data_IF_042277965418
#
_entry.id   IF_042277965418
#
_cell.length_a   1.000
_cell.length_b   1.000
_cell.length_c   1.000
_cell.angle_alpha   90.00
_cell.angle_beta   90.00
_cell.angle_gamma   90.00
#
_symmetry.space_group_name_H-M   'P 1'
#
loop_
_entity.id
_entity.type
_entity.pdbx_description
1 polymer ?
#
# COMPACT_ATOMS: atom_id res chain seq x y z
N UNK A 1 -6.84 -5.52 -13.25
CA UNK A 1 -6.02 -4.71 -14.48
C UNK A 1 -4.99 -5.48 -14.07
N UNK A 2 -3.78 -5.63 -15.45
CA UNK A 2 -2.36 -6.08 -15.32
C UNK A 2 -1.54 -5.62 -14.22
N UNK A 3 -1.55 -4.29 -13.88
CA UNK A 3 -1.10 -3.94 -12.70
C UNK A 3 -1.49 -4.00 -11.58
N UNK A 4 -2.41 -4.77 -11.00
CA UNK A 4 -2.61 -5.44 -9.49
C UNK A 4 -2.84 -6.64 -9.79
N UNK A 5 -2.96 -6.98 -8.30
CA UNK A 5 -2.43 -8.30 -7.57
C UNK A 5 -4.00 -8.40 -6.86
N UNK A 6 -3.85 -9.83 -5.99
CA UNK A 6 -4.87 -10.26 -5.85
C UNK A 6 -4.61 -10.81 -4.41
N UNK A 7 -4.50 -10.04 -2.95
CA UNK A 7 -3.95 -10.61 -1.86
C UNK A 7 -4.67 -11.32 -1.11
N UNK A 8 -4.61 -12.91 -0.80
CA UNK A 8 -5.11 -13.71 -0.05
C UNK A 8 -4.36 -13.98 1.31
N UNK A 9 -5.13 -13.84 2.16
CA UNK A 9 -5.06 -14.54 3.03
C UNK A 9 -5.12 -16.36 3.51
N UNK A 10 -4.19 -16.99 3.65
CA UNK A 10 -4.42 -17.97 4.03
C UNK A 10 -4.36 -19.07 5.55
N UNK A 11 -5.36 -19.55 5.80
CA UNK A 11 -4.82 -19.54 7.36
C UNK A 11 -4.88 -21.24 7.16
N UNK A 12 -4.02 -21.80 7.75
CA UNK A 12 -3.60 -23.21 7.75
C UNK A 12 -3.89 -23.76 9.65
N UNK A 13 -3.90 -24.99 9.49
CA UNK A 13 -3.89 -25.54 10.50
C UNK A 13 -3.45 -26.12 11.89
N UNK A 14 -2.12 -26.34 10.75
CA UNK A 14 -0.82 -26.64 10.98
C UNK A 14 0.32 -25.49 10.56
N UNK A 15 1.50 -25.49 11.86
CA UNK A 15 2.21 -24.37 10.97
C UNK A 15 3.18 -24.60 9.77
N UNK A 16 3.10 -23.21 8.96
CA UNK A 16 3.69 -23.14 7.42
C UNK A 16 4.77 -24.42 7.27
N UNK A 17 4.26 -25.04 6.11
CA UNK A 17 5.43 -26.04 5.93
C UNK A 17 6.58 -24.83 5.11
N UNK A 18 8.05 -24.30 5.21
CA UNK A 18 8.95 -24.26 4.19
C UNK A 18 8.81 -24.32 2.84
N UNK A 19 8.72 -23.36 2.08
CA UNK A 19 8.70 -23.04 0.30
C UNK A 19 7.28 -22.92 0.03
N UNK A 20 6.38 -22.94 0.48
CA UNK A 20 4.81 -22.31 -0.16
C UNK A 20 5.03 -20.90 -1.20
N UNK A 21 4.40 -21.06 -2.37
CA UNK A 21 4.59 -20.11 -3.30
C UNK A 21 3.72 -18.51 -2.16
N UNK A 22 4.76 -17.16 -2.35
CA UNK A 22 3.67 -16.50 -2.00
C UNK A 22 3.33 -15.55 -2.82
N UNK A 23 3.80 -15.10 -4.09
CA UNK A 23 3.48 -14.61 -4.97
C UNK A 23 3.66 -15.65 -6.49
N UNK A 24 2.40 -15.34 -7.27
CA UNK A 24 2.51 -16.11 -8.71
C UNK A 24 1.19 -16.24 -9.55
N UNK A 25 1.32 -16.02 -10.91
CA UNK A 25 0.73 -15.75 -11.91
C UNK A 25 -0.58 -17.39 -11.62
N UNK A 26 -2.12 -16.93 -11.76
CA UNK A 26 -2.72 -17.79 -11.87
C UNK A 26 -3.96 -17.03 -13.06
N UNK A 27 -4.07 -18.52 -14.05
CA UNK A 27 -5.08 -17.63 -14.98
C UNK A 27 -4.82 -15.71 -15.44
N UNK A 28 -3.65 -15.49 -15.73
CA UNK A 28 -3.62 -13.86 -15.69
C UNK A 28 -3.84 -13.20 -14.94
N UNK A 29 -3.62 -14.13 -13.71
CA UNK A 29 -3.98 -13.12 -12.49
C UNK A 29 -2.63 -12.84 -11.49
N UNK A 30 -1.90 -11.91 -11.18
CA UNK A 30 -0.88 -12.19 -9.98
C UNK A 30 -1.66 -12.11 -8.24
N UNK A 31 -1.42 -13.49 -8.04
CA UNK A 31 -2.13 -13.64 -6.62
C UNK A 31 -0.76 -13.93 -5.36
N UNK A 32 -0.71 -12.84 -4.81
CA UNK A 32 0.18 -12.65 -3.37
C UNK A 32 -0.85 -13.49 -2.44
N UNK A 33 -0.12 -14.75 -1.52
CA UNK A 33 -1.17 -15.65 -0.85
C UNK A 33 0.19 -15.11 0.67
N UNK A 34 -0.44 -14.60 1.76
CA UNK A 34 0.07 -14.73 2.99
C UNK A 34 -0.43 -15.62 3.57
N UNK A 35 0.11 -15.94 4.96
CA UNK A 35 0.22 -17.10 5.57
C UNK A 35 0.02 -16.93 7.11
N UNK A 36 -0.84 -15.84 7.69
CA UNK A 36 -0.59 -15.26 8.87
C UNK A 36 -0.88 -16.51 9.84
N UNK A 37 -0.15 -16.41 10.78
CA UNK A 37 -0.45 -17.09 11.95
C UNK A 37 -2.04 -16.89 13.16
N UNK A 38 -2.78 -17.93 13.36
CA UNK A 38 -3.95 -17.68 13.92
C UNK A 38 -4.02 -16.69 14.98
N UNK A 39 -3.21 -16.97 15.74
CA UNK A 39 -2.55 -15.35 16.64
C UNK A 39 -2.83 -14.18 16.01
N UNK A 40 -2.59 -14.24 14.83
CA UNK A 40 -2.56 -12.42 14.46
C UNK A 40 -3.98 -11.70 13.91
N UNK A 41 -5.26 -12.69 14.17
CA UNK A 41 -6.43 -12.50 13.57
C UNK A 41 -7.56 -13.14 14.14
N UNK A 42 -7.41 -14.09 15.62
CA UNK A 42 -8.05 -14.86 16.44
C UNK A 42 -8.95 -14.23 17.18
N UNK A 43 -8.93 -12.54 17.21
CA UNK A 43 -9.81 -11.59 17.78
C UNK A 43 -10.96 -10.51 16.98
N UNK A 44 -11.46 -9.88 17.25
CA UNK A 44 -11.83 -8.83 16.83
C UNK A 44 -11.25 -7.90 17.19
N UNK A 45 -11.30 -7.65 18.99
CA UNK A 45 -9.78 -6.66 19.48
C UNK A 45 -8.66 -6.23 18.07
N UNK A 46 -7.77 -7.66 18.11
CA UNK A 46 -6.65 -7.16 17.13
C UNK A 46 -6.99 -6.90 15.69
N UNK A 47 -7.82 -7.35 15.20
CA UNK A 47 -8.02 -7.56 13.42
C UNK A 47 -8.88 -5.76 13.45
N UNK A 48 -9.73 -5.48 14.55
CA UNK A 48 -10.49 -3.77 14.29
C UNK A 48 -8.56 -2.61 15.16
N UNK A 49 -8.12 -3.18 15.75
CA UNK A 49 -6.90 -1.80 16.24
C UNK A 49 -6.22 -1.88 15.31
N UNK A 50 -5.91 -2.84 14.34
CA UNK A 50 -4.62 -2.79 13.41
C UNK A 50 -4.85 -2.50 12.15
N UNK A 51 -4.14 -1.08 11.43
CA UNK A 51 -4.92 -0.38 10.43
C UNK A 51 -4.32 -1.48 8.78
N UNK A 52 -3.26 -2.05 9.22
CA UNK A 52 -2.77 -2.89 7.67
C UNK A 52 -4.16 -4.09 7.65
N UNK A 53 -4.65 -4.23 8.72
CA UNK A 53 -5.67 -5.84 8.49
C UNK A 53 -6.95 -5.35 8.44
N UNK A 54 -7.64 -4.47 8.88
CA UNK A 54 -9.13 -4.23 9.08
C UNK A 54 -9.32 -3.79 8.06
N UNK A 55 -8.56 -3.36 6.94
CA UNK A 55 -9.51 -2.92 5.83
C UNK A 55 -9.70 -4.14 5.04
N UNK A 56 -9.35 -4.88 4.88
CA UNK A 56 -9.73 -6.73 4.02
C UNK A 56 -10.33 -7.56 4.82
N UNK A 57 -10.86 -7.18 5.74
CA UNK A 57 -12.00 -8.31 6.95
C UNK A 57 -13.28 -7.72 6.76
N UNK A 58 -14.09 -8.16 6.02
CA UNK A 58 -15.31 -8.54 5.45
C UNK A 58 -16.25 -9.98 5.03
N UNK A 59 -16.93 -10.29 5.65
CA UNK A 59 -17.73 -11.23 5.05
C UNK A 59 -17.97 -11.79 3.74
N UNK A 60 -18.05 -10.50 3.03
CA UNK A 60 -17.80 -10.96 1.49
C UNK A 60 -16.83 -11.53 0.47
N UNK A 61 -15.65 -11.13 1.67
CA UNK A 61 -14.26 -11.31 1.33
C UNK A 61 -13.72 -13.18 1.43
N UNK A 62 -14.39 -13.97 2.02
CA UNK A 62 -14.24 -14.85 2.52
C UNK A 62 -14.49 -16.08 1.21
N UNK A 63 -13.17 -16.96 0.76
CA UNK A 63 -13.18 -17.82 -0.39
C UNK A 63 -13.65 -19.10 0.20
N UNK A 64 -13.31 -19.55 1.36
CA UNK A 64 -13.22 -20.79 1.82
C UNK A 64 -13.38 -20.47 3.46
N UNK A 65 -14.34 -21.24 4.15
CA UNK A 65 -14.21 -21.30 5.59
C UNK A 65 -15.02 -22.60 6.30
N UNK A 66 -14.00 -23.81 6.37
CA UNK A 66 -14.86 -25.10 6.81
C UNK A 66 -15.31 -24.94 7.99
N UNK A 67 -14.69 -24.07 8.90
CA UNK A 67 -14.84 -24.70 10.45
C UNK A 67 -16.11 -23.40 10.63
N UNK A 68 -16.34 -22.53 9.75
CA UNK A 68 -17.16 -21.10 10.71
C UNK A 68 -16.62 -20.23 10.98
N UNK A 69 -14.95 -20.45 11.22
CA UNK A 69 -14.80 -19.32 12.24
C UNK A 69 -14.00 -17.74 12.19
N UNK A 70 -13.98 -17.74 10.85
CA UNK A 70 -13.89 -17.12 9.67
C UNK A 70 -15.18 -15.84 9.72
N UNK A 71 -16.24 -16.77 8.82
CA UNK A 71 -17.70 -16.35 9.11
C UNK A 71 -17.80 -15.43 10.26
N UNK A 72 -17.92 -16.37 11.11
CA UNK A 72 -18.09 -15.73 12.81
C UNK A 72 -17.14 -14.50 13.44
N UNK A 73 -15.70 -14.21 13.28
CA UNK A 73 -15.24 -13.29 13.42
C UNK A 73 -15.75 -12.17 12.54
N UNK A 74 -15.74 -12.20 11.32
CA UNK A 74 -15.63 -11.53 10.17
C UNK A 74 -17.75 -10.25 10.33
N UNK A 75 -18.10 -11.14 10.66
CA UNK A 75 -19.52 -10.94 11.51
C UNK A 75 -19.61 -10.08 12.04
N UNK A 76 -18.61 -10.53 13.38
CA UNK A 76 -18.59 -9.55 14.94
C UNK A 76 -17.83 -8.58 14.52
N UNK A 77 -16.92 -8.54 13.60
CA UNK A 77 -15.76 -7.45 13.06
C UNK A 77 -16.73 -6.17 12.19
N UNK A 78 -17.23 -6.21 11.27
CA UNK A 78 -18.65 -5.52 10.05
C UNK A 78 -19.04 -4.36 11.19
N UNK A 79 -20.14 -4.34 12.17
CA UNK A 79 -20.77 -3.72 12.80
C UNK A 79 -19.97 -2.95 13.47
N UNK A 80 -18.32 -3.43 14.14
CA UNK A 80 -17.62 -2.68 14.54
C UNK A 80 -16.21 -1.17 13.96
N UNK A 81 -16.13 -2.16 13.16
CA UNK A 81 -15.49 -1.18 11.73
C UNK A 81 -15.18 0.33 12.33
N UNK A 82 -16.80 0.33 11.66
CA UNK A 82 -16.65 2.28 11.60
C UNK A 82 -16.97 2.71 12.98
N UNK A 83 -16.95 1.87 14.29
CA UNK A 83 -17.36 2.54 15.31
C UNK A 83 -15.86 3.25 15.67
N UNK A 84 -16.14 4.32 16.10
CA UNK A 84 -15.11 5.79 16.09
C UNK A 84 -14.17 5.46 17.79
N UNK A 85 -14.29 4.29 18.35
CA UNK A 85 -13.01 3.59 19.01
C UNK A 85 -12.42 2.99 18.69
N UNK A 86 -13.16 2.38 17.46
CA UNK A 86 -12.30 1.45 16.41
C UNK A 86 -11.29 2.27 15.64
N UNK A 87 -11.63 3.27 15.39
CA UNK A 87 -10.87 3.78 13.83
C UNK A 87 -9.95 5.12 14.34
N UNK A 88 -10.33 5.48 15.93
CA UNK A 88 -9.50 6.11 16.51
C UNK A 88 -8.34 4.80 16.94
N UNK A 89 -8.34 3.79 17.64
CA UNK A 89 -7.29 2.96 18.45
C UNK A 89 -6.73 2.18 16.50
N UNK A 90 -6.99 2.11 15.42
CA UNK A 90 -6.30 2.35 14.11
C UNK A 90 -5.56 3.49 13.35
N UNK A 91 -5.53 4.66 13.29
CA UNK A 91 -5.33 5.72 13.67
C UNK A 91 -3.98 5.94 14.93
N UNK A 92 -4.12 5.43 16.20
CA UNK A 92 -2.85 5.29 16.70
C UNK A 92 -1.97 4.06 16.34
N UNK A 93 -2.45 3.20 15.95
CA UNK A 93 -1.54 2.23 15.39
C UNK A 93 -0.79 2.56 14.04
N UNK A 94 -1.31 3.30 13.57
CA UNK A 94 -0.70 3.99 11.87
C UNK A 94 0.36 4.66 12.45
N UNK A 95 -0.07 5.50 13.46
CA UNK A 95 0.99 6.79 13.71
C UNK A 95 2.06 6.51 14.74
N UNK A 96 1.90 5.35 15.54
CA UNK A 96 3.03 4.42 16.06
C UNK A 96 3.73 3.41 15.19
N UNK A 97 3.25 2.93 14.12
CA UNK A 97 4.16 2.66 13.10
C UNK A 97 4.68 3.39 12.13
N UNK A 98 4.15 4.73 11.84
CA UNK A 98 4.95 5.55 11.50
C UNK A 98 6.32 6.03 12.25
N UNK A 99 5.86 6.48 13.21
CA UNK A 99 6.68 6.80 13.92
C UNK A 99 7.94 6.00 14.68
N UNK A 100 7.76 4.90 14.46
CA UNK A 100 8.84 3.99 14.81
C UNK A 100 9.55 3.80 13.85
N UNK A 101 8.99 3.95 12.13
CA UNK A 101 9.96 4.06 11.39
C UNK A 101 10.84 5.32 11.36
N UNK A 102 10.18 6.07 11.90
CA UNK A 102 10.85 7.78 11.94
C UNK A 102 12.21 7.87 12.67
N UNK A 103 11.94 6.96 13.57
CA UNK A 103 12.93 6.55 15.11
C UNK A 103 13.74 5.99 14.77
N UNK A 104 14.11 5.12 13.79
CA UNK A 104 14.57 3.55 13.44
C UNK A 104 15.33 5.00 12.56
N UNK A 105 15.68 5.61 12.02
CA UNK A 105 16.29 6.42 11.01
C UNK A 105 18.11 6.47 11.68
N UNK A 106 19.12 5.80 11.26
CA UNK A 106 20.09 6.15 11.61
C UNK A 106 20.98 5.84 10.53
N UNK A 107 21.62 7.09 10.88
CA UNK A 107 22.76 7.52 9.28
C UNK A 107 23.72 6.44 8.84
N UNK A 108 23.70 5.63 10.08
CA UNK A 108 25.52 4.71 9.98
C UNK A 108 24.75 3.19 9.92
N UNK A 109 23.26 3.13 9.43
CA UNK A 109 22.68 1.75 9.24
C UNK A 109 23.62 1.49 7.32
N UNK A 110 23.25 0.34 6.85
CA UNK A 110 23.31 -0.14 5.23
C UNK A 110 21.78 0.82 4.70
N UNK A 111 22.19 1.69 3.97
CA UNK A 111 21.76 2.37 2.81
C UNK A 111 20.05 2.00 2.34
N UNK A 112 19.83 0.72 2.73
CA UNK A 112 18.70 0.05 1.90
C UNK A 112 17.89 0.25 3.45
N UNK A 113 18.29 0.16 4.56
CA UNK A 113 17.93 0.27 5.72
C UNK A 113 17.14 1.72 6.53
N UNK A 114 18.46 2.61 5.70
CA UNK A 114 17.89 3.98 5.87
C UNK A 114 16.76 4.54 4.94
N UNK A 115 16.71 4.27 3.77
CA UNK A 115 15.85 4.23 2.95
C UNK A 115 14.37 3.58 2.77
N UNK A 116 14.55 2.49 3.35
CA UNK A 116 13.51 1.64 4.29
C UNK A 116 12.81 2.14 5.40
N UNK A 117 13.37 2.80 6.47
CA UNK A 117 13.02 3.54 7.65
C UNK A 117 12.43 4.52 7.21
N UNK A 118 12.43 5.49 5.94
CA UNK A 118 12.69 6.70 5.16
C UNK A 118 11.14 6.33 4.83
N UNK A 119 11.35 5.85 3.92
CA UNK A 119 10.11 5.40 2.92
C UNK A 119 8.82 4.87 3.82
N UNK A 120 8.89 4.23 4.90
CA UNK A 120 7.59 3.80 5.60
C UNK A 120 7.25 4.85 6.50
N UNK A 121 8.17 5.56 6.64
CA UNK A 121 8.35 6.73 8.02
C UNK A 121 7.54 8.01 7.12
N UNK A 122 7.74 7.94 6.01
CA UNK A 122 6.48 9.44 5.35
C UNK A 122 5.93 8.65 4.70
N UNK A 123 5.57 7.70 4.10
CA UNK A 123 4.18 6.87 3.72
C UNK A 123 3.24 6.81 4.24
N UNK A 124 3.44 6.46 5.40
CA UNK A 124 2.66 5.99 7.04
C UNK A 124 1.59 7.38 7.16
N UNK A 125 1.89 8.57 6.89
CA UNK A 125 1.16 9.80 7.63
C UNK A 125 -0.23 9.62 6.39
N UNK A 126 -0.20 9.86 5.26
CA UNK A 126 -1.20 9.47 4.88
C UNK A 126 -2.39 8.16 4.90
N UNK A 127 -1.43 7.32 5.56
CA UNK A 127 -2.15 5.94 5.91
C UNK A 127 -3.14 6.39 7.14
N UNK A 128 -2.29 7.45 7.94
CA UNK A 128 -3.50 7.79 8.97
C UNK A 128 -4.69 8.45 8.75
N UNK A 129 -4.30 8.91 7.63
CA UNK A 129 -5.85 9.73 7.36
C UNK A 129 -6.59 9.24 6.35
N UNK A 130 -6.50 8.12 5.69
CA UNK A 130 -7.18 7.49 5.40
C UNK A 130 -7.94 6.34 6.19
N UNK A 131 -6.78 5.85 7.03
CA UNK A 131 -7.98 5.10 8.10
C UNK A 131 -8.66 5.77 8.92
N UNK A 132 -8.64 7.10 9.38
CA UNK A 132 -9.60 7.63 10.00
C UNK A 132 -10.59 8.20 9.10
N UNK A 133 -10.92 8.25 7.97
CA UNK A 133 -11.79 8.23 6.70
C UNK A 133 -12.22 7.27 6.58
N UNK A 134 -11.71 5.57 7.14
CA UNK A 134 -12.32 4.59 6.61
C UNK A 134 -12.01 4.41 5.29
N UNK A 135 -11.15 4.53 4.81
CA UNK A 135 -10.63 4.20 3.35
C UNK A 135 -9.23 3.52 3.23
N UNK A 136 -9.28 2.51 2.82
CA UNK A 136 -8.27 1.28 2.42
C UNK A 136 -6.93 2.15 1.84
N UNK A 137 -5.92 2.20 2.62
CA UNK A 137 -4.45 2.95 2.05
C UNK A 137 -3.87 2.18 1.42
N UNK A 138 -4.00 1.62 -0.06
CA UNK A 138 -3.38 1.18 -1.09
C UNK A 138 -1.93 2.14 -1.42
N UNK A 139 -1.00 1.07 -1.71
CA UNK A 139 0.40 1.84 -1.70
C UNK A 139 0.32 2.43 -2.96
N UNK A 140 -0.31 2.27 -4.35
CA UNK A 140 0.09 3.13 -5.40
C UNK A 140 -0.63 4.17 -5.21
N UNK A 141 -1.87 4.40 -4.96
CA UNK A 141 -2.89 5.64 -4.54
C UNK A 141 -3.22 6.64 -3.25
N UNK A 142 -2.24 6.18 -2.32
CA UNK A 142 -2.62 6.82 -0.85
C UNK A 142 -2.23 8.00 -1.25
N UNK A 143 -1.68 8.82 -1.56
CA UNK A 143 -1.21 10.24 -1.78
C UNK A 143 -2.16 10.50 -2.63
N UNK A 144 -3.09 10.51 -3.58
CA UNK A 144 -3.56 10.75 -4.63
C UNK A 144 -5.34 10.55 -4.08
N UNK A 145 -5.54 9.81 -3.06
CA UNK A 145 -6.99 9.72 -2.00
C UNK A 145 -6.76 10.48 -1.38
N UNK A 146 -5.59 10.76 -0.24
CA UNK A 146 -5.45 11.65 0.67
C UNK A 146 -5.78 13.12 0.03
N UNK A 147 -5.29 14.15 -1.20
CA UNK A 147 -5.54 14.68 -1.65
C UNK A 147 -7.01 15.21 -1.82
N UNK A 148 -7.49 13.99 -2.34
CA UNK A 148 -9.46 14.04 -2.40
C UNK A 148 -10.20 14.00 -0.82
N UNK A 149 -9.46 13.27 -0.34
CA UNK A 149 -10.17 13.43 1.19
C UNK A 149 -10.01 14.60 1.77
N UNK A 150 -8.35 15.38 1.59
CA UNK A 150 -8.28 16.78 2.33
C UNK A 150 -9.15 17.80 1.73
N UNK A 151 -9.31 17.48 0.09
CA UNK A 151 -10.32 18.41 -0.30
C UNK A 151 -11.52 18.60 0.14
N UNK A 152 -12.21 17.45 0.01
CA UNK A 152 -13.75 17.37 0.63
C UNK A 152 -13.87 17.87 1.95
N UNK A 153 -12.57 17.94 2.89
CA UNK A 153 -12.76 19.00 4.23
C UNK A 153 -12.01 20.34 4.11
N UNK A 154 -11.60 20.93 3.00
CA UNK A 154 -11.10 22.23 2.65
C UNK A 154 -9.62 22.29 3.44
N UNK A 155 -8.94 21.29 3.50
CA UNK A 155 -7.38 20.93 4.22
C UNK A 155 -6.79 20.68 3.13
N UNK A 156 -6.74 21.53 2.09
CA UNK A 156 -5.42 21.24 0.91
C UNK A 156 -4.08 21.69 1.16
N UNK A 157 -4.08 22.73 2.15
CA UNK A 157 -3.00 23.01 2.76
C UNK A 157 -1.87 22.00 3.65
N UNK A 158 -2.78 21.05 4.22
CA UNK A 158 -2.29 19.93 4.70
C UNK A 158 -1.64 18.88 3.98
N UNK A 159 -2.26 19.13 2.24
CA UNK A 159 -1.87 18.21 1.59
C UNK A 159 -0.61 18.58 0.73
N UNK A 160 -0.19 19.79 0.39
CA UNK A 160 0.96 20.38 0.45
C UNK A 160 2.25 20.41 1.20
N UNK A 161 1.79 20.20 2.51
CA UNK A 161 2.61 20.15 3.85
C UNK A 161 3.24 18.49 3.49
N UNK A 162 2.66 17.79 3.56
CA UNK A 162 2.59 16.40 3.57
C UNK A 162 3.64 16.31 1.99
N UNK A 163 3.51 17.00 1.15
CA UNK A 163 4.33 16.70 -0.61
C UNK A 163 5.75 17.42 0.11
N UNK A 164 5.46 18.93 0.67
CA UNK A 164 6.93 19.28 1.44
C UNK A 164 7.84 18.37 1.74
N UNK A 165 7.35 17.84 2.63
CA UNK A 165 7.85 17.04 3.99
C UNK A 165 8.23 16.09 3.13
N UNK A 166 7.41 14.93 2.09
CA UNK A 166 7.70 13.95 1.67
C UNK A 166 9.37 14.15 0.25
N UNK A 167 9.52 15.60 0.44
CA UNK A 167 10.62 16.07 -0.70
C UNK A 167 9.78 15.89 -2.52
N UNK A 168 8.63 15.72 -2.88
CA UNK A 168 8.13 16.00 -4.00
C UNK A 168 7.72 16.88 -4.10
N UNK A 169 6.86 18.04 -3.50
CA UNK A 169 6.35 18.79 -3.53
C UNK A 169 6.33 19.67 -5.00
N UNK A 170 7.63 20.11 -5.57
CA UNK A 170 8.36 20.45 -6.35
C UNK A 170 8.68 19.28 -8.12
N UNK A 171 8.57 18.61 -7.72
CA UNK A 171 8.59 17.18 -8.78
C UNK A 171 8.03 17.14 -9.83
N UNK A 172 8.15 17.82 -10.79
CA UNK A 172 7.39 18.27 -11.99
C UNK A 172 8.04 16.93 -12.81
N UNK A 173 7.15 16.82 -13.80
CA UNK A 173 6.41 15.57 -15.01
C UNK A 173 8.00 15.29 -15.18
N UNK A 174 8.53 15.52 -16.39
CA UNK A 174 10.09 15.36 -16.64
C UNK A 174 10.74 14.39 -15.37
N UNK A 175 10.83 14.99 -14.55
CA UNK A 175 11.98 14.83 -13.13
C UNK A 175 11.18 12.98 -12.53
N UNK A 176 9.57 12.95 -12.59
CA UNK A 176 9.30 11.61 -12.42
C UNK A 176 9.50 10.91 -13.48
N UNK A 177 9.70 11.04 -15.12
CA UNK A 177 10.02 10.31 -16.27
C UNK A 177 10.93 9.80 -15.95
N UNK A 178 12.06 10.70 -15.91
CA UNK A 178 13.62 10.16 -15.47
C UNK A 178 13.64 9.66 -14.42
N UNK A 179 13.30 9.64 -13.40
CA UNK A 179 13.58 8.52 -11.94
C UNK A 179 12.55 7.27 -12.48
N UNK A 180 11.60 7.60 -12.98
CA UNK A 180 11.45 5.97 -13.16
C UNK A 180 11.88 5.27 -14.52
N UNK A 181 12.14 6.17 -15.69
CA UNK A 181 13.36 5.33 -16.21
C UNK A 181 14.73 4.77 -15.50
N UNK A 182 15.06 5.42 -15.14
CA UNK A 182 16.35 5.07 -13.68
C UNK A 182 15.72 3.92 -12.99
N UNK A 183 14.66 4.25 -12.32
CA UNK A 183 14.13 3.00 -11.81
C UNK A 183 14.25 1.63 -12.02
N UNK A 184 13.33 1.64 -13.41
CA UNK A 184 13.31 0.36 -14.43
C UNK A 184 13.84 -0.83 -14.58
N UNK A 185 15.64 0.16 -14.77
CA UNK A 185 17.06 -0.15 -14.94
C UNK A 185 17.25 -1.20 -14.24
N UNK A 186 17.24 -0.03 -12.52
CA UNK A 186 17.87 -0.97 -11.47
C UNK A 186 17.21 -1.99 -10.78
N UNK A 187 15.93 -1.84 -11.21
CA UNK A 187 14.60 -3.12 -10.69
C UNK A 187 15.35 -4.36 -11.74
N UNK A 188 15.32 -3.99 -12.98
CA UNK A 188 15.73 -4.84 -14.16
C UNK A 188 17.03 -5.92 -13.62
N UNK A 189 17.86 -4.78 -13.28
CA UNK A 189 19.35 -5.49 -12.90
C UNK A 189 18.97 -6.31 -11.77
N UNK A 190 17.80 -5.52 -10.34
CA UNK A 190 18.06 -6.48 -8.93
C UNK A 190 16.86 -7.62 -8.77
N UNK A 191 16.14 -7.36 -9.89
CA UNK A 191 15.39 -8.93 -10.06
C UNK A 191 16.65 -10.49 -10.58
N UNK A 192 17.45 -10.29 -11.65
CA UNK A 192 18.39 -10.95 -11.59
C UNK A 192 19.45 -11.31 -10.26
N UNK A 193 19.81 -10.46 -9.31
CA UNK A 193 21.13 -10.84 -8.68
C UNK A 193 20.38 -11.02 -7.13
N UNK A 194 18.75 -10.58 -6.85
CA UNK A 194 17.82 -10.51 -5.41
C UNK A 194 18.02 -12.45 -5.11
N UNK A 195 18.62 -12.61 -3.85
CA UNK A 195 18.31 -13.95 -3.08
C UNK A 195 17.65 -14.32 -2.03
N UNK A 196 16.68 -14.91 -1.95
CA UNK A 196 15.73 -15.33 -1.07
C UNK A 196 16.72 -15.69 0.34
N UNK A 197 16.44 -15.35 1.60
CA UNK A 197 15.16 -14.39 1.94
C UNK A 197 15.64 -13.14 1.78
N UNK A 198 15.07 -12.03 1.02
CA UNK A 198 14.79 -10.81 0.74
C UNK A 198 13.70 -10.29 0.83
N UNK A 199 13.39 -9.72 2.12
CA UNK A 199 11.74 -8.84 2.48
C UNK A 199 11.13 -8.73 1.51
N UNK A 200 11.61 -8.28 0.04
CA UNK A 200 11.12 -8.13 -0.93
C UNK A 200 11.27 -8.50 -2.55
N UNK A 201 11.61 -10.04 -2.31
CA UNK A 201 12.26 -10.51 -3.22
C UNK A 201 10.80 -11.06 -4.08
N UNK A 202 9.84 -11.21 -3.52
CA UNK A 202 8.67 -11.63 -4.85
C UNK A 202 7.87 -9.94 -5.22
N UNK A 203 8.00 -9.03 -4.65
CA UNK A 203 8.05 -7.44 -5.81
C UNK A 203 9.10 -7.26 -6.42
N UNK A 204 10.43 -7.93 -6.12
CA UNK A 204 11.15 -7.69 -7.40
C UNK A 204 11.62 -8.63 -7.90
N UNK A 205 10.81 -9.25 -8.54
CA UNK A 205 10.62 -10.09 -9.68
C UNK A 205 9.61 -10.61 -10.71
N UNK A 206 10.19 -10.68 -11.91
CA UNK A 206 9.63 -10.98 -13.30
C UNK A 206 8.26 -10.99 -12.92
N UNK A 207 7.43 -11.98 -12.47
CA UNK A 207 5.94 -11.69 -12.14
C UNK A 207 5.56 -10.45 -11.17
N UNK A 208 6.21 -9.72 -10.09
CA UNK A 208 5.98 -8.21 -9.69
C UNK A 208 6.59 -7.15 -10.50
N UNK A 209 6.86 -7.18 -11.86
CA UNK A 209 7.50 -6.12 -12.14
C UNK A 209 6.23 -5.40 -12.96
N UNK A 210 5.31 -5.95 -13.71
CA UNK A 210 4.02 -5.47 -14.21
C UNK A 210 3.65 -4.23 -13.03
N UNK A 211 3.18 -4.86 -11.63
CA UNK A 211 2.15 -4.06 -10.61
C UNK A 211 3.28 -3.30 -10.66
N UNK A 212 4.34 -3.14 -10.24
CA UNK A 212 5.93 -2.26 -9.96
C UNK A 212 6.27 -1.12 -10.49
N UNK A 213 6.43 -1.65 -11.78
CA UNK A 213 6.90 -0.78 -12.73
C UNK A 213 5.63 -0.19 -13.73
N UNK A 214 4.85 -1.62 -14.27
CA UNK A 214 3.69 -1.29 -15.06
C UNK A 214 2.97 -0.62 -14.76
N UNK A 215 2.23 -0.45 -13.43
CA UNK A 215 1.62 0.01 -12.84
C UNK A 215 2.15 1.72 -12.59
N UNK A 216 3.13 1.83 -11.97
CA UNK A 216 3.55 3.31 -11.66
C UNK A 216 3.78 4.00 -13.27
N UNK A 217 3.66 3.68 -14.41
CA UNK A 217 3.68 3.81 -15.85
C UNK A 217 2.10 3.88 -15.93
N UNK A 218 1.53 3.16 -15.85
CA UNK A 218 0.21 3.00 -16.34
C UNK A 218 -0.80 4.45 -15.15
N UNK A 219 -0.01 4.71 -14.10
CA UNK A 219 -1.03 5.54 -13.25
C UNK A 219 -0.46 6.99 -13.96
N UNK A 220 1.01 7.22 -14.17
CA UNK A 220 1.59 8.54 -14.72
C UNK A 220 0.52 9.04 -16.29
N UNK A 221 0.71 8.01 -16.99
CA UNK A 221 0.30 8.09 -18.13
C UNK A 221 -1.76 8.46 -17.95
N UNK A 222 -2.16 7.87 -17.30
CA UNK A 222 -3.94 8.30 -17.11
C UNK A 222 -3.76 10.10 -16.14
N UNK A 223 -2.71 10.49 -15.25
CA UNK A 223 -2.53 11.73 -15.05
C UNK A 223 -2.73 12.77 -16.10
N UNK A 224 -1.54 12.16 -17.12
CA UNK A 224 -1.55 12.87 -17.93
C UNK A 224 -2.26 13.18 -19.50
N UNK A 225 -2.83 12.25 -19.88
CA UNK A 225 -3.84 12.40 -20.64
C UNK A 225 -5.14 12.87 -20.27
N UNK A 226 -5.34 13.11 -18.98
CA UNK A 226 -6.20 14.05 -18.31
C UNK A 226 -6.23 15.31 -18.55
N UNK A 227 -4.48 15.48 -18.12
CA UNK A 227 -4.10 17.03 -18.05
C UNK A 227 -4.25 17.72 -19.76
N UNK A 228 -3.33 16.51 -20.60
CA UNK A 228 -3.84 17.30 -21.89
C UNK A 228 -5.72 17.70 -22.71
N UNK A 229 -6.22 16.63 -21.75
CA UNK A 229 -7.53 16.80 -22.11
C UNK A 229 -8.18 17.98 -21.46
N UNK A 230 -7.71 18.55 -20.55
CA UNK A 230 -7.96 19.86 -19.78
C UNK A 230 -7.26 20.76 -20.81
N UNK A 231 -6.35 20.93 -21.24
CA UNK A 231 -5.24 21.80 -21.80
C UNK A 231 -6.23 22.24 -23.22
N UNK A 232 -6.55 21.17 -23.75
CA UNK A 232 -6.85 21.23 -25.05
C UNK A 232 -8.51 21.51 -25.22
N UNK A 233 -9.30 21.39 -23.59
CA UNK A 233 -10.41 22.16 -23.79
C UNK A 233 -10.56 23.32 -23.66
N UNK A 234 -9.41 24.07 -23.02
CA UNK A 234 -9.53 25.82 -22.68
C UNK A 234 -8.34 26.48 -23.88
N UNK A 235 -9.44 27.10 -24.10
CA UNK A 235 -9.48 27.98 -25.43
C UNK A 235 -8.21 28.91 -24.88
N UNK A 236 -7.94 29.41 -24.06
CA UNK A 236 -6.98 30.67 -23.90
C UNK A 236 -5.86 29.82 -23.42
N UNK A 237 -5.31 28.51 -23.84
CA UNK A 237 -4.07 28.39 -22.84
C UNK A 237 -3.11 28.13 -24.37
N UNK A 238 -2.72 29.36 -24.95
CA UNK A 238 -1.70 29.54 -26.49
C UNK A 238 -0.57 28.64 -25.36
N UNK A 239 0.55 28.32 -26.70
CA UNK A 239 1.94 27.48 -26.63
C UNK A 239 2.85 28.72 -25.71
#
# INVERSE_FOLDING_TARGET
PTSSDVDIAVRLAQPNPENKPTKFLYRDVLIEVNYPPWSDINSPEIVLGEYRRAGGVRPANILSDPSGELSSLFGALSNDFAKRRWAGRRCEDAMRNTLGFLKRVDEWALYHDQVTCWLFGRAGRCHILLTAALQNPTARRRSLETRTLLDGYGHLDLYESLLKLQGSARMGKLRVEYHLAAFTEIFDFAKEIIKTPHRFASDISEVGRPISIGGSREFLHRVWDVVETIMDANAEIEE
#
